data_IF_371809626092
#
_entry.id   IF_371809626092
#
_cell.length_a   1.000
_cell.length_b   1.000
_cell.length_c   1.000
_cell.angle_alpha   90.00
_cell.angle_beta   90.00
_cell.angle_gamma   90.00
#
_symmetry.space_group_name_H-M   'P 1'
#
loop_
_entity.id
_entity.type
_entity.pdbx_description
1 polymer ?
#
# COMPACT_ATOMS: atom_id res chain seq x y z
N UNK A 1 -22.02 -0.57 -12.59
CA UNK A 1 -21.57 -0.14 -11.05
C UNK A 1 -20.33 1.19 -10.97
N UNK A 2 -20.64 1.95 -9.94
CA UNK A 2 -20.40 3.26 -9.53
C UNK A 2 -18.85 3.20 -9.78
N UNK A 3 -18.19 4.25 -10.26
CA UNK A 3 -16.83 4.45 -10.06
C UNK A 3 -16.40 4.46 -8.39
N UNK A 4 -15.63 3.45 -7.92
CA UNK A 4 -15.30 4.33 -6.56
C UNK A 4 -13.14 4.27 -6.46
N UNK A 5 -12.74 5.31 -5.77
CA UNK A 5 -11.65 5.51 -6.06
C UNK A 5 -11.07 5.68 -4.42
N UNK A 6 -9.87 5.51 -4.25
CA UNK A 6 -9.44 5.86 -2.54
C UNK A 6 -7.94 6.48 -2.64
N UNK A 7 -8.08 7.94 -2.21
CA UNK A 7 -6.74 7.80 -1.27
C UNK A 7 -6.43 7.21 -0.34
N UNK A 8 -5.30 7.15 0.13
CA UNK A 8 -4.67 5.51 1.46
C UNK A 8 -3.71 6.60 1.86
N UNK A 9 -3.88 7.52 2.79
CA UNK A 9 -2.48 8.01 3.14
C UNK A 9 -2.20 7.70 4.57
N UNK A 10 -0.92 7.24 4.99
CA UNK A 10 -0.68 7.01 6.75
C UNK A 10 -0.55 8.40 7.51
N UNK A 11 -1.01 8.76 8.44
CA UNK A 11 -1.05 10.04 9.42
C UNK A 11 0.02 10.16 9.55
N UNK A 12 1.59 9.64 9.53
CA UNK A 12 2.88 9.60 9.76
C UNK A 12 3.76 10.78 9.94
N UNK A 13 2.95 11.81 8.86
CA UNK A 13 3.43 13.01 8.35
C UNK A 13 3.16 13.90 7.32
N UNK A 14 3.58 15.04 7.16
CA UNK A 14 2.87 16.06 6.43
C UNK A 14 2.71 15.47 4.60
N UNK A 15 1.96 15.59 4.26
CA UNK A 15 1.71 15.63 3.45
C UNK A 15 2.39 16.01 2.38
N UNK A 16 3.21 15.41 0.90
CA UNK A 16 4.05 16.24 0.13
C UNK A 16 3.28 16.26 -1.52
N UNK A 17 4.12 16.87 -2.66
CA UNK A 17 3.96 17.24 -3.72
C UNK A 17 3.58 15.36 -4.43
N UNK A 18 3.86 14.83 -3.99
CA UNK A 18 3.79 13.23 -4.40
C UNK A 18 2.71 12.72 -4.43
N UNK A 19 2.40 12.87 -2.87
CA UNK A 19 0.73 12.33 -2.32
C UNK A 19 -0.23 13.37 -3.08
N UNK A 20 -0.14 14.63 -2.92
CA UNK A 20 -1.01 15.43 -3.33
C UNK A 20 -1.34 14.90 -5.36
N UNK A 21 -0.38 14.53 -6.13
CA UNK A 21 -0.70 14.06 -7.45
C UNK A 21 -1.05 12.61 -7.19
N UNK A 22 -1.51 11.70 -6.38
CA UNK A 22 -1.78 10.54 -6.08
C UNK A 22 -3.30 10.99 -5.82
N UNK A 23 -3.29 11.99 -5.18
CA UNK A 23 -4.97 11.90 -4.47
C UNK A 23 -5.77 12.94 -5.47
N UNK A 24 -5.21 13.92 -6.20
CA UNK A 24 -5.80 14.65 -7.17
C UNK A 24 -5.86 13.45 -8.56
N UNK A 25 -5.16 12.26 -8.92
CA UNK A 25 -5.30 11.40 -9.85
C UNK A 25 -6.57 10.82 -9.65
N UNK A 26 -6.60 10.12 -8.20
CA UNK A 26 -8.00 9.43 -7.51
C UNK A 26 -9.18 10.37 -7.95
N UNK A 27 -8.83 11.41 -7.70
CA UNK A 27 -10.19 12.28 -7.24
C UNK A 27 -10.83 12.60 -8.80
N UNK A 28 -9.72 12.95 -9.38
CA UNK A 28 -10.42 13.29 -11.25
C UNK A 28 -10.87 12.52 -11.41
N UNK A 29 -10.23 11.26 -11.87
CA UNK A 29 -11.01 9.95 -12.31
C UNK A 29 -12.34 9.57 -11.92
N UNK A 30 -12.51 9.50 -10.43
CA UNK A 30 -13.50 9.05 -10.03
C UNK A 30 -14.58 10.00 -10.09
N UNK A 31 -14.37 11.38 -10.14
CA UNK A 31 -15.49 13.06 -10.50
C UNK A 31 -15.55 12.99 -12.27
N UNK A 32 -14.76 12.71 -12.86
CA UNK A 32 -14.86 12.27 -13.57
C UNK A 32 -15.89 11.49 -14.80
N UNK A 33 -15.80 10.52 -13.60
CA UNK A 33 -16.45 9.32 -14.38
C UNK A 33 -18.11 9.31 -13.74
N UNK A 34 -18.11 10.33 -12.86
CA UNK A 34 -19.58 10.54 -11.75
C UNK A 34 -19.23 9.49 -10.61
N UNK A 35 -18.50 9.62 -9.85
CA UNK A 35 -18.25 8.39 -9.06
C UNK A 35 -17.72 8.89 -7.94
N UNK A 36 -17.37 8.16 -6.89
CA UNK A 36 -17.14 8.78 -5.30
C UNK A 36 -15.27 8.12 -5.15
N UNK A 37 -14.77 9.30 -4.44
CA UNK A 37 -13.66 9.72 -3.86
C UNK A 37 -13.39 9.54 -2.83
N UNK A 38 -12.93 8.22 -2.20
CA UNK A 38 -12.75 8.05 -0.54
C UNK A 38 -11.33 7.94 -0.02
N UNK A 39 -11.52 8.89 0.96
CA UNK A 39 -10.19 8.85 2.06
C UNK A 39 -10.41 8.02 3.18
N UNK A 40 -9.26 7.04 3.08
CA UNK A 40 -8.71 6.21 3.63
C UNK A 40 -7.82 6.54 4.68
N UNK A 41 -7.36 6.42 5.99
CA UNK A 41 -6.81 6.61 6.60
C UNK A 41 -5.61 5.42 7.03
N UNK A 42 -4.60 5.07 6.38
CA UNK A 42 -3.97 3.83 6.97
C UNK A 42 -3.14 4.28 8.20
N UNK A 43 -3.80 3.81 9.22
CA UNK A 43 -2.75 4.58 10.64
C UNK A 43 -2.84 3.41 11.24
N UNK A 44 -2.48 2.28 10.92
CA UNK A 44 -2.41 0.74 11.40
C UNK A 44 -1.39 0.61 12.39
N UNK A 45 0.14 1.71 12.27
CA UNK A 45 1.24 1.77 12.66
C UNK A 45 0.71 3.45 13.93
N UNK A 46 0.03 2.87 14.86
CA UNK A 46 -0.90 3.75 15.84
C UNK A 46 0.77 4.43 16.63
N UNK A 47 1.57 3.92 16.53
CA UNK A 47 3.08 4.84 17.08
C UNK A 47 3.19 5.93 16.76
N UNK A 48 3.12 6.11 15.17
CA UNK A 48 3.90 7.00 14.42
C UNK A 48 2.25 7.99 14.14
N UNK A 49 1.30 7.27 14.07
CA UNK A 49 -0.05 7.98 13.33
C UNK A 49 -0.70 8.53 14.16
N UNK A 50 -0.91 9.86 14.20
CA UNK A 50 -1.56 11.03 14.93
C UNK A 50 -2.66 11.34 14.44
N UNK A 51 -3.80 12.66 15.38
CA UNK A 51 -4.61 12.93 15.21
C UNK A 51 -4.27 14.19 14.72
N UNK A 52 -3.54 15.00 14.45
CA UNK A 52 -2.95 16.25 13.87
C UNK A 52 -2.13 16.08 12.80
N UNK A 53 -1.93 14.55 12.45
CA UNK A 53 -1.21 14.44 10.62
C UNK A 53 -2.62 14.51 10.05
N UNK A 54 -3.42 13.65 10.72
CA UNK A 54 -4.94 13.21 10.44
C UNK A 54 -5.63 14.36 9.75
N UNK A 55 -5.85 15.17 10.82
CA UNK A 55 -6.20 16.79 9.71
C UNK A 55 -5.72 17.51 8.84
N UNK A 56 -4.41 17.13 9.53
CA UNK A 56 -3.03 18.26 8.36
C UNK A 56 -3.55 17.68 7.04
N UNK A 57 -3.72 16.19 6.63
CA UNK A 57 -4.42 15.85 5.30
C UNK A 57 -5.78 16.16 4.79
N UNK A 58 -6.26 16.63 5.79
CA UNK A 58 -7.64 16.54 5.51
C UNK A 58 -7.76 18.02 5.11
N UNK A 59 -6.97 18.79 5.66
CA UNK A 59 -7.17 20.77 5.72
C UNK A 59 -6.18 20.27 3.73
N UNK A 60 -5.37 19.81 3.99
CA UNK A 60 -4.50 19.89 2.42
C UNK A 60 -5.49 19.47 1.36
N UNK A 61 -6.34 18.82 1.75
CA UNK A 61 -7.16 17.73 0.36
C UNK A 61 -8.16 19.19 0.24
N UNK A 62 -8.61 19.58 1.47
CA UNK A 62 -9.67 20.58 1.36
C UNK A 62 -8.83 22.06 0.53
N UNK A 63 -7.58 22.78 0.94
CA UNK A 63 -6.98 23.42 0.14
C UNK A 63 -6.68 22.72 -1.26
N UNK A 64 -6.57 22.00 -1.76
CA UNK A 64 -6.45 21.75 -3.02
C UNK A 64 -7.55 21.45 -3.53
N UNK A 65 -8.70 21.62 -2.96
CA UNK A 65 -10.18 21.39 -3.67
C UNK A 65 -11.11 19.86 -3.64
N UNK A 66 -10.11 19.09 -3.25
CA UNK A 66 -10.03 17.29 -3.24
C UNK A 66 -10.86 17.20 -2.58
N UNK A 67 -12.39 17.45 -1.97
CA UNK A 67 -13.24 17.36 -1.25
C UNK A 67 -13.89 15.35 -1.53
N UNK A 68 -14.00 14.58 -0.14
CA UNK A 68 -14.06 13.39 -0.38
C UNK A 68 -15.46 13.01 0.02
N UNK A 69 -15.95 11.93 -0.75
CA UNK A 69 -17.64 11.42 -0.71
C UNK A 69 -17.57 10.55 0.97
N UNK A 70 -16.54 9.70 1.52
CA UNK A 70 -16.28 9.01 2.73
C UNK A 70 -14.98 9.19 2.80
N UNK A 71 -15.11 8.31 4.20
CA UNK A 71 -13.71 8.86 4.79
C UNK A 71 -13.65 7.77 6.08
N UNK A 72 -12.98 7.13 6.51
CA UNK A 72 -12.37 6.31 7.55
C UNK A 72 -11.29 5.88 7.80
N UNK A 73 -10.84 5.13 9.42
CA UNK A 73 -9.61 4.95 9.66
C UNK A 73 -9.26 3.62 9.86
N UNK A 74 -8.41 2.82 9.69
CA UNK A 74 -7.93 1.33 9.79
C UNK A 74 -7.91 0.61 11.33
N UNK A 75 -7.30 1.96 11.94
CA UNK A 75 -7.08 1.74 13.28
C UNK A 75 -8.76 1.38 13.85
N UNK A 76 -10.07 1.37 13.05
CA UNK A 76 -11.10 1.09 13.62
C UNK A 76 -11.58 0.22 12.80
N UNK A 77 -11.01 -0.70 12.46
CA UNK A 77 -11.72 -1.95 11.98
C UNK A 77 -10.65 -2.76 12.15
N UNK A 78 -10.17 -3.15 13.10
CA UNK A 78 -9.36 -4.36 13.13
C UNK A 78 -9.83 -5.93 13.39
N UNK A 79 -11.36 -5.78 13.54
CA UNK A 79 -12.34 -6.34 14.05
C UNK A 79 -12.25 -7.73 12.60
N UNK A 80 -12.35 -6.33 11.39
CA UNK A 80 -12.43 -6.75 10.10
C UNK A 80 -11.32 -8.06 9.65
N UNK A 81 -9.73 -7.32 10.19
CA UNK A 81 -8.75 -7.90 9.62
C UNK A 81 -8.23 -8.91 10.40
N UNK A 82 -9.17 -9.35 11.65
CA UNK A 82 -9.29 -10.51 12.26
C UNK A 82 -10.11 -11.52 11.58
N UNK A 83 -10.95 -11.17 11.44
CA UNK A 83 -12.02 -12.04 10.57
C UNK A 83 -11.71 -12.67 9.61
N UNK A 84 -10.84 -11.57 8.71
CA UNK A 84 -9.93 -12.12 7.20
C UNK A 84 -8.97 -12.94 7.61
N UNK A 85 -8.32 -12.40 8.38
CA UNK A 85 -6.67 -13.33 9.11
C UNK A 85 -7.41 -14.67 9.24
N UNK A 86 -8.47 -14.96 10.29
CA UNK A 86 -8.76 -16.04 10.44
C UNK A 86 -9.49 -17.27 9.73
N UNK A 87 -10.16 -16.39 8.61
CA UNK A 87 -10.61 -17.36 7.21
C UNK A 87 -9.70 -17.78 6.32
N UNK A 88 -8.64 -16.71 6.18
CA UNK A 88 -7.09 -17.09 5.39
C UNK A 88 -6.25 -18.21 5.96
N UNK A 89 -6.34 -17.94 7.46
CA UNK A 89 -5.12 -19.35 8.05
C UNK A 89 -6.03 -20.64 8.48
N UNK A 90 -7.99 -20.85 8.42
CA UNK A 90 -8.29 -21.86 8.67
C UNK A 90 -8.29 -22.55 7.14
N UNK A 91 -7.55 -21.67 6.13
CA UNK A 91 -7.67 -22.80 4.81
C UNK A 91 -6.41 -22.74 4.45
N UNK A 92 -5.54 -23.03 5.57
CA UNK A 92 -4.39 -23.36 5.31
C UNK A 92 -3.42 -22.04 4.21
N UNK A 93 -3.91 -20.61 4.00
CA UNK A 93 -3.10 -19.82 3.21
C UNK A 93 -2.59 -18.83 4.16
N UNK A 94 -2.13 -18.36 5.25
CA UNK A 94 -1.27 -17.94 6.12
C UNK A 94 -1.07 -18.93 7.11
N UNK A 95 0.34 -18.54 7.31
CA UNK A 95 0.97 -19.91 7.72
C UNK A 95 2.03 -19.26 8.84
N UNK A 96 2.83 -19.65 10.35
CA UNK A 96 2.91 -19.05 11.42
C UNK A 96 4.66 -18.82 10.72
N UNK A 97 5.40 -17.62 11.35
CA UNK A 97 7.14 -17.71 11.02
C UNK A 97 7.76 -17.15 12.23
N UNK A 98 9.04 -18.04 12.40
CA UNK A 98 9.44 -17.54 13.85
C UNK A 98 10.76 -16.96 13.83
N UNK A 99 11.19 -16.91 12.27
CA UNK A 99 12.56 -16.56 12.37
C UNK A 99 12.22 -15.35 12.65
N UNK A 100 13.37 -14.51 13.45
CA UNK A 100 14.19 -13.21 13.92
C UNK A 100 14.44 -12.42 12.78
N UNK A 101 13.73 -11.08 12.74
CA UNK A 101 14.63 -9.90 12.01
C UNK A 101 15.78 -9.96 11.50
N UNK A 102 16.94 -10.91 12.37
CA UNK A 102 18.52 -11.13 12.09
C UNK A 102 18.23 -12.09 11.46
N UNK A 103 17.79 -13.28 11.89
CA UNK A 103 17.71 -14.32 10.98
C UNK A 103 17.74 -14.40 9.44
N UNK A 104 16.66 -13.78 9.22
CA UNK A 104 15.84 -13.14 7.94
C UNK A 104 16.96 -11.97 7.16
N UNK A 105 17.40 -11.35 7.74
CA UNK A 105 18.81 -10.28 7.54
C UNK A 105 19.72 -11.52 6.77
N UNK A 106 20.48 -12.40 8.07
CA UNK A 106 21.32 -13.15 7.15
C UNK A 106 20.78 -13.83 6.26
N UNK A 107 20.05 -14.30 6.33
CA UNK A 107 19.27 -15.02 4.80
C UNK A 107 19.29 -14.77 3.76
N UNK A 108 18.84 -13.08 3.78
CA UNK A 108 18.82 -12.09 2.32
C UNK A 108 20.16 -11.89 2.56
N UNK A 109 21.41 -11.51 3.11
CA UNK A 109 22.74 -11.46 2.58
C UNK A 109 23.58 -12.96 1.86
N UNK A 110 22.91 -14.07 2.56
CA UNK A 110 24.02 -15.18 2.63
C UNK A 110 22.96 -15.36 0.56
N UNK A 111 21.81 -14.84 0.19
CA UNK A 111 20.97 -15.09 -1.13
C UNK A 111 21.40 -14.29 -2.07
N UNK A 112 22.10 -12.95 -1.46
CA UNK A 112 22.56 -11.93 -2.57
C UNK A 112 23.84 -12.37 -2.35
N UNK A 113 24.58 -12.51 -1.73
CA UNK A 113 26.60 -13.06 -1.40
C UNK A 113 26.15 -14.40 -2.88
N UNK A 114 25.45 -14.80 -3.20
CA UNK A 114 25.41 -16.06 -3.92
C UNK A 114 24.51 -15.08 -5.54
N UNK A 115 24.68 -14.33 -5.92
CA UNK A 115 23.99 -13.69 -6.61
C UNK A 115 22.29 -14.21 -7.03
N UNK A 116 21.77 -14.61 -5.71
CA UNK A 116 20.34 -14.91 -6.00
C UNK A 116 19.39 -14.20 -5.66
N UNK A 117 18.19 -13.94 -6.12
CA UNK A 117 17.14 -13.08 -5.56
C UNK A 117 16.80 -13.11 -4.21
N UNK A 118 16.68 -12.35 -3.00
CA UNK A 118 16.14 -12.49 -2.14
C UNK A 118 15.01 -12.80 -1.38
N UNK A 119 14.30 -13.97 -1.77
CA UNK A 119 12.96 -14.10 -1.62
C UNK A 119 13.15 -15.63 -0.85
N UNK A 120 11.77 -15.04 0.42
CA UNK A 120 11.80 -16.16 1.22
C UNK A 120 11.56 -17.02 1.23
N UNK A 121 12.73 -18.34 1.60
CA UNK A 121 12.84 -19.93 1.47
C UNK A 121 11.62 -20.57 2.21
N UNK A 122 10.30 -20.11 2.50
CA UNK A 122 9.21 -20.83 2.96
C UNK A 122 9.52 -21.60 4.09
N UNK A 123 10.65 -21.63 4.94
CA UNK A 123 11.07 -22.64 5.85
C UNK A 123 10.33 -22.49 7.17
N UNK A 124 9.32 -21.65 7.18
CA UNK A 124 8.79 -21.61 8.31
C UNK A 124 7.81 -23.37 7.74
N UNK A 125 7.14 -23.38 6.43
CA UNK A 125 6.47 -23.70 6.42
C UNK A 125 7.12 -26.00 6.70
N UNK A 126 7.90 -26.24 7.28
CA UNK A 126 8.70 -27.41 7.12
C UNK A 126 8.89 -27.80 8.84
N UNK A 127 8.83 -27.06 9.12
CA UNK A 127 8.57 -26.55 10.72
C UNK A 127 7.54 -27.73 11.16
N UNK A 128 8.29 -29.13 12.51
CA UNK A 128 7.27 -29.58 13.15
C UNK A 128 7.31 -29.32 14.24
N UNK A 129 5.95 -29.91 15.00
CA UNK A 129 5.72 -29.79 16.39
C UNK A 129 6.63 -29.37 17.27
N UNK A 130 7.39 -29.92 17.11
CA UNK A 130 8.59 -30.34 18.35
C UNK A 130 9.67 -28.81 18.11
N UNK A 131 9.93 -28.66 17.15
CA UNK A 131 10.11 -27.11 16.49
C UNK A 131 9.60 -25.83 17.15
N UNK A 132 8.57 -26.15 16.43
CA UNK A 132 7.47 -25.04 16.57
C UNK A 132 7.35 -25.17 18.79
N UNK A 133 7.54 -25.99 19.38
CA UNK A 133 6.99 -25.98 20.79
C UNK A 133 8.38 -25.26 21.56
N UNK A 134 9.76 -25.68 20.58
CA UNK A 134 11.11 -25.10 21.24
C UNK A 134 11.40 -23.44 20.75
N UNK A 135 10.23 -22.99 19.48
CA UNK A 135 10.29 -21.52 19.63
C UNK A 135 9.82 -21.08 20.75
N UNK A 136 8.23 -21.52 21.57
CA UNK A 136 7.76 -21.35 22.00
C UNK A 136 7.90 -21.18 23.54
N UNK A 137 8.78 -22.29 23.82
CA UNK A 137 9.94 -22.32 24.77
C UNK A 137 10.95 -20.94 24.90
N UNK A 138 11.13 -20.63 23.92
CA UNK A 138 12.39 -19.97 23.14
C UNK A 138 12.19 -18.05 23.59
N UNK A 139 11.03 -18.25 24.18
CA UNK A 139 9.81 -17.18 23.83
C UNK A 139 9.51 -16.40 22.36
N UNK A 140 9.84 -16.92 21.72
CA UNK A 140 9.05 -16.31 20.22
C UNK A 140 7.91 -16.20 19.96
N UNK A 141 7.43 -15.50 19.58
CA UNK A 141 5.81 -15.01 19.04
C UNK A 141 5.94 -15.06 17.42
N UNK A 142 5.50 -15.68 16.95
CA UNK A 142 5.33 -15.87 14.95
C UNK A 142 4.88 -14.29 15.00
N UNK A 143 5.21 -14.58 13.46
CA UNK A 143 4.72 -13.23 12.37
C UNK A 143 4.15 -14.19 11.32
N UNK A 144 3.39 -13.37 10.88
CA UNK A 144 2.54 -14.58 9.70
C UNK A 144 2.33 -13.66 8.57
N UNK A 145 2.40 -14.68 7.68
CA UNK A 145 3.18 -14.62 6.18
C UNK A 145 1.63 -15.10 5.49
N UNK A 146 1.14 -14.62 4.07
CA UNK A 146 0.06 -14.97 3.46
C UNK A 146 1.11 -15.89 2.55
N UNK A 147 0.34 -17.16 1.98
CA UNK A 147 1.20 -18.01 1.24
C UNK A 147 0.59 -17.91 -0.17
N UNK A 148 1.10 -17.11 -1.55
CA UNK A 148 1.18 -17.08 -2.65
C UNK A 148 1.37 -18.28 -2.93
N UNK A 149 0.64 -18.48 -4.43
CA UNK A 149 0.07 -19.66 -5.15
C UNK A 149 1.50 -20.08 -5.95
N UNK A 150 2.67 -18.72 -6.19
CA UNK A 150 3.66 -19.03 -7.19
C UNK A 150 3.09 -19.23 -8.66
N UNK A 151 2.05 -19.06 -9.06
CA UNK A 151 1.56 -18.39 -10.48
C UNK A 151 1.63 -16.78 -11.05
N UNK A 152 1.59 -17.03 -12.42
CA UNK A 152 1.62 -15.87 -12.91
C UNK A 152 0.46 -15.32 -12.49
N UNK A 153 0.22 -13.77 -12.23
CA UNK A 153 -0.86 -13.28 -12.02
C UNK A 153 -0.63 -12.30 -13.22
N UNK A 154 -1.43 -12.08 -13.96
CA UNK A 154 -2.00 -11.11 -15.11
C UNK A 154 -2.87 -10.07 -15.09
N UNK A 155 -2.64 -8.74 -15.07
CA UNK A 155 -3.74 -7.58 -15.52
C UNK A 155 -3.58 -6.83 -16.52
N UNK A 156 -4.42 -5.58 -16.67
CA UNK A 156 -4.50 -4.98 -17.56
C UNK A 156 -4.24 -3.96 -16.25
N UNK A 157 -3.51 -3.08 -16.16
CA UNK A 157 -3.42 -1.75 -16.29
C UNK A 157 -3.41 -0.27 -16.79
N UNK A 158 -4.33 0.55 -16.54
CA UNK A 158 -4.68 1.44 -17.17
C UNK A 158 -3.42 2.50 -17.38
N UNK A 159 -2.69 2.19 -17.12
CA UNK A 159 -1.49 3.79 -17.60
C UNK A 159 -0.25 2.51 -17.90
N UNK A 160 -0.05 1.59 -17.67
CA UNK A 160 1.36 0.63 -18.33
C UNK A 160 0.87 -0.23 -19.01
N UNK A 161 -0.48 -0.69 -18.84
CA UNK A 161 -0.59 -2.11 -20.62
C UNK A 161 -0.96 -3.20 -19.19
N UNK A 162 -0.58 -4.31 -19.96
CA UNK A 162 -0.71 -5.65 -19.63
C UNK A 162 0.74 -5.71 -18.71
N UNK A 163 0.42 -6.09 -17.69
CA UNK A 163 1.37 -6.39 -16.38
C UNK A 163 1.25 -7.82 -15.84
N UNK A 164 2.47 -8.39 -15.63
CA UNK A 164 2.46 -9.87 -15.29
C UNK A 164 3.56 -10.12 -14.30
N UNK A 165 2.91 -10.50 -13.20
CA UNK A 165 3.94 -10.88 -11.84
C UNK A 165 4.17 -12.46 -11.87
N UNK A 166 5.25 -12.66 -11.97
CA UNK A 166 5.47 -14.36 -11.19
C UNK A 166 5.64 -14.28 -9.86
N UNK A 167 4.40 -15.05 -9.06
CA UNK A 167 4.48 -14.58 -7.76
C UNK A 167 5.39 -15.75 -7.07
N UNK A 168 5.70 -16.53 -7.84
CA UNK A 168 6.90 -17.49 -7.13
C UNK A 168 8.37 -16.92 -7.14
N UNK A 169 8.69 -15.33 -7.60
CA UNK A 169 10.07 -14.79 -7.68
C UNK A 169 9.93 -13.61 -6.52
N UNK A 170 8.31 -13.54 -5.42
CA UNK A 170 8.45 -12.83 -4.66
C UNK A 170 8.34 -13.65 -3.32
N UNK A 171 8.46 -13.30 -2.40
CA UNK A 171 8.66 -13.37 -0.81
C UNK A 171 7.16 -13.65 -0.56
N UNK A 172 6.39 -14.45 0.45
CA UNK A 172 5.34 -14.15 0.52
C UNK A 172 5.15 -13.12 1.89
N UNK A 173 4.10 -12.48 1.41
CA UNK A 173 4.14 -11.35 2.24
C UNK A 173 3.98 -11.56 3.36
N UNK A 174 4.35 -10.63 4.77
CA UNK A 174 4.21 -10.60 6.12
C UNK A 174 2.50 -9.84 5.91
N UNK A 175 1.49 -10.08 6.68
CA UNK A 175 0.44 -9.88 7.22
C UNK A 175 0.20 -9.11 8.24
N UNK A 176 1.18 -9.73 8.95
CA UNK A 176 0.91 -9.67 10.84
C UNK A 176 2.50 -9.39 11.30
N UNK A 177 2.75 -8.86 12.38
CA UNK A 177 3.99 -8.68 12.93
C UNK A 177 3.45 -9.62 14.39
N UNK A 178 5.08 -10.19 14.44
CA UNK A 178 5.19 -10.55 16.02
C UNK A 178 4.40 -10.07 17.04
N UNK A 179 4.62 -8.77 17.20
CA UNK A 179 3.58 -7.73 18.17
C UNK A 179 1.97 -7.51 18.43
N UNK A 180 1.33 -8.55 16.92
CA UNK A 180 0.27 -8.39 16.96
C UNK A 180 -0.09 -7.06 15.19
N UNK A 181 1.07 -6.38 15.98
CA UNK A 181 0.76 -5.03 14.37
C UNK A 181 0.06 -5.76 13.12
N UNK A 182 -0.60 -5.07 12.62
CA UNK A 182 -0.97 -5.52 10.79
C UNK A 182 -0.25 -4.63 10.18
N UNK A 183 0.47 -5.43 9.04
CA UNK A 183 0.98 -4.60 7.99
C UNK A 183 0.37 -4.26 6.87
N UNK A 184 0.19 -3.66 6.12
CA UNK A 184 -0.38 -2.26 5.28
C UNK A 184 -1.04 -3.83 3.80
N UNK A 185 -0.43 -4.88 3.50
CA UNK A 185 -0.84 -5.79 2.71
C UNK A 185 -2.51 -6.35 2.82
N UNK A 186 -3.06 -7.01 4.51
CA UNK A 186 -4.01 -7.16 4.49
C UNK A 186 -4.80 -6.05 4.76
N UNK A 187 -4.61 -5.22 5.45
CA UNK A 187 -5.54 -4.43 5.30
C UNK A 187 -6.05 -3.31 4.14
N UNK A 188 -5.35 -3.48 3.68
CA UNK A 188 -5.52 -2.19 2.61
C UNK A 188 -6.70 -3.44 1.48
N UNK A 189 -6.27 -4.41 1.59
CA UNK A 189 -6.78 -5.34 0.49
C UNK A 189 -8.60 -6.18 0.89
N UNK A 190 -8.73 -5.80 2.04
CA UNK A 190 -9.51 -5.93 2.90
C UNK A 190 -10.61 -5.19 2.80
N UNK A 191 -10.14 -3.23 3.45
CA UNK A 191 -11.06 -2.15 3.08
C UNK A 191 -11.43 -2.03 1.74
N UNK A 192 -10.19 -2.43 0.45
CA UNK A 192 -10.65 -1.92 -0.38
C UNK A 192 -11.94 -3.43 -1.18
N UNK A 193 -11.81 -4.05 -0.34
CA UNK A 193 -13.26 -5.16 -0.55
C UNK A 193 -14.72 -4.59 -0.17
N UNK A 194 -14.32 -4.16 0.89
CA UNK A 194 -15.09 -3.71 1.74
C UNK A 194 -16.07 -2.29 1.54
N UNK A 195 -15.11 -1.24 1.15
CA UNK A 195 -15.81 -0.21 0.74
C UNK A 195 -16.28 -0.58 -1.06
N UNK A 196 -16.02 -1.56 -1.77
CA UNK A 196 -16.33 -1.53 -3.05
C UNK A 196 -15.70 -0.60 -3.76
N UNK A 197 -14.29 -1.04 -3.82
CA UNK A 197 -13.13 -0.26 -4.85
C UNK A 197 -13.06 -0.65 -6.00
N UNK A 198 -13.43 0.33 -6.93
CA UNK A 198 -13.35 -0.21 -8.22
C UNK A 198 -12.15 -0.13 -8.98
N UNK A 199 -11.56 1.17 -8.60
CA UNK A 199 -10.20 1.34 -9.11
C UNK A 199 -9.19 2.32 -7.98
N UNK A 200 -7.86 1.13 -8.38
CA UNK A 200 -6.75 1.50 -7.62
C UNK A 200 -5.64 2.32 -8.28
N UNK A 201 -5.62 3.60 -7.91
CA UNK A 201 -4.77 4.64 -8.79
C UNK A 201 -3.69 4.84 -7.94
N UNK A 202 -2.38 4.48 -7.92
CA UNK A 202 -1.27 4.96 -7.17
C UNK A 202 -0.10 4.84 -7.99
N UNK A 203 0.99 5.19 -7.27
CA UNK A 203 2.56 5.43 -8.02
C UNK A 203 3.06 3.67 -8.69
N UNK A 204 3.99 3.81 -9.45
CA UNK A 204 4.28 2.62 -10.07
C UNK A 204 4.97 1.67 -9.24
N UNK A 205 5.83 1.98 -7.68
CA UNK A 205 6.18 1.35 -7.07
C UNK A 205 5.57 0.60 -6.14
N UNK A 206 3.85 0.33 -6.66
CA UNK A 206 3.36 -0.09 -6.00
C UNK A 206 3.01 -1.43 -6.37
N UNK A 207 3.55 -1.62 -8.24
CA UNK A 207 2.83 -3.01 -9.11
C UNK A 207 3.40 -4.00 -8.86
N UNK A 208 4.60 -4.53 -8.05
CA UNK A 208 4.53 -5.75 -7.38
C UNK A 208 3.60 -6.32 -6.05
N UNK A 209 3.71 -5.15 -5.50
CA UNK A 209 2.44 -5.61 -4.26
C UNK A 209 1.06 -5.46 -5.20
N UNK A 210 0.77 -4.97 -6.58
CA UNK A 210 -0.17 -5.46 -7.02
C UNK A 210 -0.56 -6.93 -7.16
N UNK A 211 0.64 -7.60 -7.80
CA UNK A 211 -0.25 -9.44 -7.50
C UNK A 211 0.10 -9.82 -7.14
N UNK A 212 0.49 -9.70 -5.38
CA UNK A 212 0.42 -10.09 -3.90
C UNK A 212 -0.91 -10.04 -3.31
N UNK A 213 -1.53 -8.43 -3.74
CA UNK A 213 -2.80 -8.06 -3.56
C UNK A 213 -4.12 -8.42 -4.42
N UNK A 214 -3.81 -8.78 -5.47
CA UNK A 214 -5.15 -10.00 -6.59
C UNK A 214 -5.17 -11.12 -5.73
N UNK A 215 -4.26 -11.60 -5.52
CA UNK A 215 -4.01 -13.06 -4.88
C UNK A 215 -5.18 -12.91 -3.33
N UNK A 216 -4.65 -12.35 -2.79
CA UNK A 216 -5.43 -12.11 -1.35
C UNK A 216 -6.70 -11.63 -1.46
N UNK A 217 -7.04 -10.66 -2.64
CA UNK A 217 -8.45 -10.31 -2.66
C UNK A 217 -9.24 -11.70 -3.15
N UNK A 218 -8.76 -12.26 -4.47
CA UNK A 218 -9.53 -13.17 -4.96
C UNK A 218 -9.76 -14.67 -3.63
N UNK A 219 -8.75 -14.71 -2.99
CA UNK A 219 -8.82 -15.73 -1.80
C UNK A 219 -9.65 -15.15 -1.06
N UNK A 220 -9.86 -13.85 -0.60
CA UNK A 220 -11.01 -13.65 0.57
C UNK A 220 -12.77 -13.51 -0.46
N UNK A 221 -12.47 -13.98 -1.64
CA UNK A 221 -13.69 -14.16 -2.67
C UNK A 221 -14.42 -12.81 -3.21
N UNK A 222 -13.25 -11.69 -2.71
CA UNK A 222 -13.37 -10.24 -3.89
C UNK A 222 -13.09 -10.34 -5.36
N UNK A 223 -13.31 -8.96 -5.87
CA UNK A 223 -12.84 -8.82 -7.31
C UNK A 223 -11.66 -7.91 -7.15
N UNK A 224 -11.09 -8.36 -8.23
CA UNK A 224 -9.75 -7.28 -7.88
C UNK A 224 -9.80 -5.86 -8.89
N UNK A 225 -9.72 -5.04 -8.04
CA UNK A 225 -10.28 -3.46 -8.68
C UNK A 225 -9.28 -3.42 -10.36
N UNK A 226 -9.73 -2.44 -11.15
CA UNK A 226 -9.11 -2.22 -12.15
C UNK A 226 -7.79 -0.99 -11.26
N UNK A 227 -6.52 -1.32 -11.72
CA UNK A 227 -5.17 -1.19 -11.93
C UNK A 227 -4.69 0.29 -12.27
N UNK A 228 -3.85 1.56 -12.06
CA UNK A 228 -3.51 2.51 -12.56
C UNK A 228 -1.95 3.11 -11.78
N UNK A 229 -1.02 2.76 -12.47
CA UNK A 229 0.14 2.80 -11.75
C UNK A 229 1.04 3.52 -12.66
N UNK A 230 0.63 5.40 -12.04
CA UNK A 230 1.60 6.43 -12.47
C UNK A 230 2.89 6.52 -12.03
N UNK A 231 3.86 7.11 -13.11
CA UNK A 231 5.31 7.04 -12.83
C UNK A 231 5.42 8.10 -11.55
N UNK A 232 6.37 7.85 -11.15
CA UNK A 232 6.77 8.43 -9.79
C UNK A 232 7.70 9.82 -9.90
N UNK A 233 7.32 11.09 -9.36
CA UNK A 233 8.23 12.13 -9.64
C UNK A 233 9.30 11.99 -8.99
N UNK A 234 10.60 12.69 -9.42
CA UNK A 234 11.80 12.32 -9.86
C UNK A 234 12.31 13.76 -8.90
N UNK A 235 13.74 13.67 -8.31
CA UNK A 235 14.31 14.87 -7.85
C UNK A 235 15.18 15.30 -9.79
N UNK A 236 15.70 16.38 -9.72
CA UNK A 236 16.72 16.85 -10.85
C UNK A 236 18.06 15.89 -11.02
N UNK A 237 18.38 15.13 -10.09
CA UNK A 237 19.26 14.04 -9.63
C UNK A 237 18.77 12.75 -9.89
N UNK A 238 17.59 12.23 -10.45
CA UNK A 238 16.90 11.08 -10.61
C UNK A 238 16.75 10.10 -9.43
N UNK A 239 16.80 10.42 -8.11
CA UNK A 239 16.51 10.14 -6.66
C UNK A 239 14.89 10.47 -6.58
N UNK A 240 14.16 10.00 -5.77
CA UNK A 240 12.91 10.14 -5.19
C UNK A 240 12.82 11.37 -5.01
N UNK A 241 11.94 12.05 -5.01
CA UNK A 241 11.78 13.38 -4.57
C UNK A 241 11.53 13.33 -2.88
N UNK A 242 11.25 12.45 -2.40
CA UNK A 242 10.99 12.55 -0.74
C UNK A 242 11.97 12.23 -0.07
N UNK A 243 13.30 12.20 -0.54
CA UNK A 243 14.42 11.38 0.06
C UNK A 243 15.23 12.67 0.26
N UNK A 244 15.65 14.65 -0.45
CA UNK A 244 16.16 15.21 -0.74
C UNK A 244 15.81 16.64 -0.66
N UNK A 245 14.37 16.75 -0.95
CA UNK A 245 13.99 18.11 -0.83
C UNK A 245 13.46 17.51 0.35
N UNK A 246 14.16 18.46 1.09
CA UNK A 246 13.65 18.65 2.44
C UNK A 246 12.21 19.71 2.61
N UNK A 247 10.98 18.66 2.67
CA UNK A 247 9.88 19.30 2.67
C UNK A 247 9.68 20.20 1.86
N UNK A 248 9.16 20.29 0.54
CA UNK A 248 7.92 20.81 0.05
C UNK A 248 6.24 19.62 0.52
N UNK A 249 6.56 20.08 1.69
CA UNK A 249 4.90 19.38 2.52
C UNK A 249 3.77 20.52 1.64
N UNK A 250 2.95 20.01 1.55
CA UNK A 250 1.79 21.03 1.08
C UNK A 250 1.34 21.75 2.39
N UNK A 251 1.93 22.06 3.44
CA UNK A 251 1.36 23.17 4.39
C UNK A 251 2.31 24.38 4.05
N UNK A 252 3.76 23.89 3.64
CA UNK A 252 4.97 24.65 3.36
C UNK A 252 4.59 25.46 2.16
N UNK A 253 3.95 24.81 0.93
CA UNK A 253 3.62 25.28 -0.54
C UNK A 253 2.34 26.64 0.21
N UNK A 254 1.09 26.43 1.00
CA UNK A 254 0.10 27.09 1.29
C UNK A 254 0.78 28.36 1.61
N UNK A 255 1.38 27.87 3.06
CA UNK A 255 1.88 28.89 3.72
C UNK A 255 2.81 30.01 2.66
N UNK A 256 3.57 29.91 2.06
CA UNK A 256 4.62 30.47 1.28
C UNK A 256 3.77 30.99 -0.02
N UNK A 257 2.71 31.21 0.14
CA UNK A 257 1.16 31.67 -0.74
C UNK A 257 0.94 31.13 -2.37
N UNK A 258 1.87 29.58 -2.45
CA UNK A 258 1.42 29.43 -3.66
C UNK A 258 0.01 28.73 -3.82
N UNK A 259 -0.67 28.78 -4.89
CA UNK A 259 -2.54 28.56 -5.07
C UNK A 259 -2.59 27.28 -5.41
N UNK A 260 -3.52 26.75 -5.03
CA UNK A 260 -3.86 25.40 -5.31
C UNK A 260 -4.17 25.08 -6.31
N UNK A 261 -4.94 25.80 -7.46
CA UNK A 261 -5.35 25.63 -8.87
C UNK A 261 -3.57 25.79 -9.44
N UNK A 262 -2.79 26.48 -9.41
CA UNK A 262 -1.04 26.24 -9.86
C UNK A 262 -0.75 24.68 -9.90
N UNK A 263 -0.65 24.86 -8.49
CA UNK A 263 -0.25 23.62 -8.29
C UNK A 263 -0.84 22.27 -8.52
N UNK A 264 -2.23 22.42 -8.83
CA UNK A 264 -3.04 20.93 -9.35
C UNK A 264 -2.54 20.66 -10.98
N UNK A 265 -2.53 21.75 -11.31
CA UNK A 265 -2.06 22.31 -13.13
C UNK A 265 -1.02 21.83 -13.40
N UNK A 266 -0.01 22.68 -12.59
CA UNK A 266 1.21 21.44 -12.47
C UNK A 266 1.35 20.01 -12.18
N UNK A 267 0.87 19.55 -11.32
CA UNK A 267 1.37 18.03 -10.68
C UNK A 267 -0.14 17.08 -11.85
N UNK A 268 -0.84 17.83 -12.52
CA UNK A 268 -1.64 16.59 -13.30
C UNK A 268 -1.06 16.59 -14.60
N UNK A 269 -0.22 17.60 -15.05
CA UNK A 269 -0.09 17.55 -16.76
C UNK A 269 1.68 17.01 -16.16
N UNK A 270 2.28 17.12 -14.86
CA UNK A 270 3.59 16.13 -15.39
C UNK A 270 3.49 14.82 -15.93
N UNK A 271 4.61 14.48 -17.06
CA UNK A 271 4.12 13.19 -17.53
C UNK A 271 3.72 13.07 -18.71
N UNK A 272 2.88 14.53 -18.87
CA UNK A 272 1.95 14.56 -20.63
C UNK A 272 2.38 15.08 -21.34
N UNK A 273 1.86 15.49 -22.52
CA UNK A 273 2.48 16.36 -23.36
C UNK A 273 1.75 17.32 -23.54
N UNK A 274 0.93 17.58 -22.26
CA UNK A 274 -0.11 18.57 -22.34
C UNK A 274 0.81 19.63 -22.08
N UNK A 275 0.73 21.21 -21.97
CA UNK A 275 1.65 22.17 -21.21
C UNK A 275 0.70 22.39 -20.20
N UNK A 276 1.60 23.13 -19.24
CA UNK A 276 1.35 23.20 -18.24
C UNK A 276 0.63 24.78 -18.32
N UNK A 277 -0.60 25.10 -18.11
CA UNK A 277 -0.92 26.50 -18.06
C UNK A 277 -1.95 26.44 -17.04
N UNK A 278 -1.75 27.86 -16.37
CA UNK A 278 -2.62 28.02 -15.40
C UNK A 278 -4.03 28.11 -15.20
#
# INVERSE_FOLDING_TARGET
MTVRTRFAPSPTGSLHVGNARAALFCYLFAKGQGGDFILRMDDTDEARSTEAFAEAIKTDLAWLGLGFDETFKQSERFDKYEAAFADLQARGLVYACYETPDELDRKRKRQLARGMPPVYDRAALALNEEQIAAFAEEGRTPHYRFKLSGNAIIWDDMVRGSQKIETASLSDPVIRRADGTWLYTLPSVVDDIDANITHVIRGEDHVTNSGAQIEIIEALGGKAPVFGHFSLMLASDGGALSKRLGSLSLGELRDSGIEAMSLNSLIARLGTADPVEP
#
